data_IF_789033141657
#
_entry.id   IF_789033141657
#
_cell.length_a   1.000
_cell.length_b   1.000
_cell.length_c   1.000
_cell.angle_alpha   90.00
_cell.angle_beta   90.00
_cell.angle_gamma   90.00
#
_symmetry.space_group_name_H-M   'P 1'
#
loop_
_entity.id
_entity.type
_entity.pdbx_description
1 polymer ?
#
# COMPACT_ATOMS: atom_id res chain seq x y z
N UNK A 1 29.10 -16.61 -1.72
CA UNK A 1 29.19 -17.48 -0.26
C UNK A 1 27.13 -17.58 -0.06
N UNK A 2 26.95 -19.06 0.10
CA UNK A 2 25.63 -19.25 0.64
C UNK A 2 25.06 -18.29 1.84
N UNK A 3 26.06 -18.18 2.92
CA UNK A 3 25.55 -17.42 4.32
C UNK A 3 25.33 -15.82 3.85
N UNK A 4 26.43 -15.50 2.87
CA UNK A 4 26.13 -14.15 2.63
C UNK A 4 25.09 -13.41 1.60
N UNK A 5 24.28 -14.69 0.77
CA UNK A 5 23.60 -14.17 -0.33
C UNK A 5 21.64 -14.74 0.63
N UNK A 6 22.16 -15.59 1.43
CA UNK A 6 21.09 -15.50 2.99
C UNK A 6 21.06 -13.86 3.43
N UNK A 7 22.25 -13.88 4.01
CA UNK A 7 21.80 -13.04 4.86
C UNK A 7 21.85 -11.58 4.22
N UNK A 8 21.91 -11.50 2.69
CA UNK A 8 21.63 -10.32 1.80
C UNK A 8 19.68 -10.05 1.84
N UNK A 9 19.26 -10.86 2.05
CA UNK A 9 17.53 -10.58 2.36
C UNK A 9 17.02 -10.32 3.59
N UNK A 10 16.16 -9.18 2.88
CA UNK A 10 15.15 -8.21 3.91
C UNK A 10 14.92 -9.28 5.20
N UNK A 11 14.75 -8.28 6.26
CA UNK A 11 13.89 -8.84 7.67
C UNK A 11 12.68 -8.36 7.44
N UNK A 12 12.04 -9.64 7.27
CA UNK A 12 10.49 -9.29 7.73
C UNK A 12 9.80 -9.45 8.92
N UNK A 13 10.17 -8.01 9.52
CA UNK A 13 10.30 -8.44 11.47
C UNK A 13 9.16 -6.67 11.71
N UNK A 14 8.27 -6.61 11.02
CA UNK A 14 7.64 -4.73 11.34
C UNK A 14 7.14 -4.79 12.50
N UNK A 15 7.66 -3.77 13.81
CA UNK A 15 6.84 -3.45 14.31
C UNK A 15 6.29 -2.16 15.02
N UNK A 16 5.87 -2.20 16.21
CA UNK A 16 4.93 -0.55 16.23
C UNK A 16 6.18 0.82 16.25
N UNK A 17 7.13 0.39 16.20
CA UNK A 17 8.34 1.58 16.10
C UNK A 17 8.87 1.14 14.57
N UNK A 18 8.51 0.74 13.58
CA UNK A 18 9.42 0.76 12.96
C UNK A 18 8.55 2.23 11.90
N UNK A 19 9.75 2.68 11.19
CA UNK A 19 9.47 3.76 10.06
C UNK A 19 9.59 3.25 8.88
N UNK A 20 8.51 3.42 8.37
CA UNK A 20 8.33 3.56 6.61
C UNK A 20 8.94 4.45 5.97
N UNK A 21 8.95 4.45 4.48
CA UNK A 21 9.14 5.65 4.13
C UNK A 21 7.66 5.60 3.13
N UNK A 22 7.43 6.83 2.32
CA UNK A 22 5.80 6.79 2.12
C UNK A 22 6.39 6.27 0.06
N UNK A 23 5.46 5.27 0.08
CA UNK A 23 5.37 4.41 -1.30
C UNK A 23 5.42 5.23 -2.18
N UNK A 24 4.83 6.54 -2.10
CA UNK A 24 4.21 7.22 -3.60
C UNK A 24 4.94 8.67 -2.45
N UNK A 25 5.60 9.97 -3.75
CA UNK A 25 4.85 11.61 -3.16
C UNK A 25 3.64 11.52 -3.87
N UNK A 26 2.78 12.44 -3.35
CA UNK A 26 1.68 12.66 -3.31
C UNK A 26 1.19 14.02 -2.08
N UNK A 27 -0.12 14.22 -1.99
CA UNK A 27 -0.52 14.84 -0.88
C UNK A 27 -1.91 13.60 -0.64
N UNK A 28 -2.25 13.65 0.03
CA UNK A 28 -3.22 12.56 0.46
C UNK A 28 -4.93 13.17 0.42
N UNK A 29 -5.55 12.24 -0.98
CA UNK A 29 -6.49 12.60 -1.03
C UNK A 29 -8.28 12.36 -0.35
N UNK A 30 -7.47 11.01 0.29
CA UNK A 30 -8.62 10.51 1.21
C UNK A 30 -7.50 9.74 2.89
N UNK A 31 -7.96 10.23 3.78
CA UNK A 31 -7.69 10.05 4.95
C UNK A 31 -7.78 8.94 5.79
N UNK A 32 -7.21 8.03 6.57
CA UNK A 32 -7.87 7.22 7.09
C UNK A 32 -8.25 7.91 8.07
N UNK A 33 -9.69 7.08 8.34
CA UNK A 33 -10.80 7.57 9.57
C UNK A 33 -12.09 6.10 10.05
N UNK A 34 -11.49 5.76 10.61
CA UNK A 34 -12.07 4.45 11.46
C UNK A 34 -13.21 4.64 12.63
N UNK A 35 -13.46 6.09 13.21
CA UNK A 35 -13.98 6.19 13.84
C UNK A 35 -14.95 7.76 13.65
N UNK A 36 -15.01 7.77 12.10
CA UNK A 36 -15.96 9.04 11.39
C UNK A 36 -15.50 8.76 10.60
N UNK A 37 -16.65 9.26 9.94
CA UNK A 37 -17.18 9.00 8.60
C UNK A 37 -16.35 10.19 7.67
N UNK A 38 -15.89 9.58 5.75
CA UNK A 38 -15.29 10.53 5.35
C UNK A 38 -15.70 10.59 3.69
N UNK A 39 -16.50 11.74 3.58
CA UNK A 39 -17.10 11.76 1.99
C UNK A 39 -15.96 11.26 1.06
N UNK A 40 -16.72 10.52 0.10
CA UNK A 40 -16.23 9.91 -1.20
C UNK A 40 -16.69 10.73 -2.09
N UNK A 41 -15.94 11.71 -3.05
CA UNK A 41 -16.80 12.33 -4.16
C UNK A 41 -17.28 11.41 -4.98
N UNK A 42 -16.79 10.42 -5.67
CA UNK A 42 -17.31 9.35 -6.65
C UNK A 42 -18.30 8.88 -6.68
N UNK A 43 -18.28 8.04 -5.24
CA UNK A 43 -19.54 7.64 -4.98
C UNK A 43 -20.82 8.08 -4.39
N UNK A 44 -20.40 9.51 -4.00
CA UNK A 44 -21.06 10.94 -3.01
C UNK A 44 -21.93 10.11 -1.82
N UNK A 45 -20.72 9.39 -1.25
CA UNK A 45 -21.32 8.90 0.34
C UNK A 45 -20.19 9.14 1.05
N UNK A 46 -21.03 9.03 2.37
CA UNK A 46 -20.21 9.43 4.16
C UNK A 46 -20.08 7.71 4.37
N UNK A 47 -18.67 7.43 4.11
CA UNK A 47 -18.30 5.94 5.23
C UNK A 47 -17.12 5.94 5.88
N UNK A 48 -17.01 4.71 6.40
CA UNK A 48 -15.24 4.74 7.44
C UNK A 48 -14.52 4.94 6.23
N UNK A 49 -13.21 5.29 6.55
CA UNK A 49 -12.08 4.61 5.39
C UNK A 49 -10.87 3.93 6.11
N UNK A 50 -11.01 2.62 5.92
CA UNK A 50 -9.53 2.13 6.47
C UNK A 50 -8.24 2.58 5.99
N UNK A 51 -8.19 2.84 4.84
CA UNK A 51 -6.84 3.27 4.21
C UNK A 51 -6.62 4.91 4.01
N UNK A 52 -5.46 5.38 3.43
CA UNK A 52 -5.48 6.01 2.63
C UNK A 52 -4.71 6.92 1.25
N UNK A 53 -5.67 7.46 0.52
CA UNK A 53 -5.56 7.60 -0.78
C UNK A 53 -4.22 8.59 -1.18
N UNK A 54 -3.13 8.23 -1.59
CA UNK A 54 -1.87 9.39 -1.91
C UNK A 54 -2.20 9.79 -3.70
N UNK A 55 -2.41 10.86 -3.75
CA UNK A 55 -2.39 11.43 -5.08
C UNK A 55 -1.45 11.19 -5.94
N UNK A 56 -1.19 10.70 -6.70
CA UNK A 56 -0.01 10.61 -7.79
C UNK A 56 -0.13 10.71 -9.10
N UNK A 57 0.79 10.94 -10.30
CA UNK A 57 0.53 11.11 -11.40
C UNK A 57 0.54 9.72 -12.20
N UNK A 58 -0.12 9.71 -13.25
CA UNK A 58 -0.47 7.77 -13.79
C UNK A 58 1.12 7.43 -14.01
N UNK A 59 1.38 6.28 -13.92
CA UNK A 59 2.78 6.04 -14.57
C UNK A 59 4.33 6.55 -13.35
N UNK A 60 3.71 6.93 -12.56
CA UNK A 60 4.47 7.14 -11.16
C UNK A 60 5.01 5.66 -10.71
N UNK A 61 6.51 5.76 -10.25
CA UNK A 61 6.64 4.30 -9.41
C UNK A 61 6.31 4.63 -7.98
N UNK A 62 6.00 3.02 -7.54
CA UNK A 62 5.84 2.93 -6.23
C UNK A 62 6.64 2.36 -5.60
N UNK A 63 7.09 2.03 -4.40
CA UNK A 63 8.00 1.60 -3.75
C UNK A 63 7.27 1.09 -2.63
N UNK A 64 8.02 -0.26 -2.19
CA UNK A 64 8.12 -0.96 -0.90
C UNK A 64 8.27 0.17 0.23
N UNK A 65 7.00 0.19 0.77
CA UNK A 65 7.25 1.60 2.01
C UNK A 65 7.77 1.33 2.97
N UNK A 66 8.08 -0.40 3.64
CA UNK A 66 8.88 -1.21 4.08
C UNK A 66 9.35 -2.70 3.30
N UNK A 67 9.81 -3.14 4.29
CA UNK A 67 10.45 -4.67 4.11
C UNK A 67 9.71 -5.37 4.33
N UNK A 68 8.91 -6.35 3.16
CA UNK A 68 7.97 -7.65 3.28
C UNK A 68 7.74 -8.65 2.19
N UNK A 69 6.73 -9.45 2.47
CA UNK A 69 7.20 -10.55 1.53
C UNK A 69 5.39 -10.66 0.81
N UNK A 70 5.87 -10.21 -0.31
CA UNK A 70 4.01 -10.52 -1.28
C UNK A 70 3.51 -11.56 -0.83
N UNK A 71 2.22 -11.35 -0.41
CA UNK A 71 1.44 -12.67 -0.26
C UNK A 71 0.41 -12.94 -1.31
N UNK A 72 -0.68 -11.77 -1.72
CA UNK A 72 -1.23 -11.85 -2.75
C UNK A 72 -0.81 -10.79 -4.07
N UNK A 73 -1.40 -11.06 -5.13
CA UNK A 73 -1.61 -9.82 -6.09
C UNK A 73 -2.98 -10.44 -7.00
N UNK A 74 -4.12 -9.17 -6.91
CA UNK A 74 -5.41 -9.74 -6.97
C UNK A 74 -5.98 -8.86 -7.96
N UNK A 75 -7.15 -8.53 -8.55
CA UNK A 75 -7.51 -8.06 -9.19
C UNK A 75 -8.86 -7.33 -8.59
N UNK A 76 -8.97 -6.58 -7.98
CA UNK A 76 -10.27 -5.85 -7.38
C UNK A 76 -10.64 -5.05 -7.88
N UNK A 77 -12.50 -4.96 -7.87
CA UNK A 77 -13.21 -3.95 -8.85
C UNK A 77 -13.30 -2.35 -8.46
N UNK A 78 -12.84 -1.95 -6.69
CA UNK A 78 -12.45 -1.00 -6.49
C UNK A 78 -11.15 -0.41 -6.32
N UNK A 79 -10.14 -1.31 -6.18
CA UNK A 79 -8.87 -1.13 -5.75
C UNK A 79 -7.92 -1.37 -6.67
N UNK A 80 -8.69 -1.90 -7.89
CA UNK A 80 -7.68 -2.16 -9.16
C UNK A 80 -6.49 -3.36 -8.84
N UNK A 81 -5.33 -3.53 -9.52
CA UNK A 81 -4.55 -4.49 -9.16
C UNK A 81 -4.34 -4.04 -7.71
N UNK A 82 -3.98 -4.88 -6.90
CA UNK A 82 -4.09 -4.68 -5.89
C UNK A 82 -2.77 -6.06 -4.81
N UNK A 83 -1.74 -5.23 -4.33
CA UNK A 83 -0.64 -5.94 -3.81
C UNK A 83 -0.89 -6.10 -2.60
N UNK A 84 -0.70 -7.22 -1.36
CA UNK A 84 -1.23 -7.35 -0.10
C UNK A 84 0.60 -8.04 0.29
N UNK A 85 1.46 -7.48 1.18
CA UNK A 85 2.45 -7.59 1.68
C UNK A 85 2.41 -8.57 2.79
N UNK A 86 2.99 -9.37 3.75
CA UNK A 86 3.21 -9.68 4.73
C UNK A 86 4.58 -9.06 5.53
N UNK A 87 3.96 -7.89 6.65
CA UNK A 87 5.33 -7.58 7.31
C UNK A 87 6.01 -8.30 8.82
N UNK A 88 5.42 -9.17 8.98
CA UNK A 88 5.74 -9.64 10.14
C UNK A 88 4.98 -9.37 11.27
N UNK A 89 4.91 -10.12 12.31
CA UNK A 89 4.30 -10.00 13.56
C UNK A 89 2.71 -9.51 13.48
N UNK A 90 1.85 -9.82 12.34
CA UNK A 90 0.78 -9.78 12.16
C UNK A 90 0.21 -8.23 11.88
N UNK A 91 1.59 -7.81 10.92
CA UNK A 91 1.02 -6.65 10.27
C UNK A 91 0.91 -6.94 8.39
N UNK A 92 0.02 -6.29 8.13
CA UNK A 92 -0.06 -6.17 6.33
C UNK A 92 -0.18 -5.15 5.66
N UNK A 93 0.22 -4.51 4.59
CA UNK A 93 -0.24 -3.39 3.86
C UNK A 93 -0.12 -4.05 2.61
N UNK A 94 -1.68 -2.87 2.16
CA UNK A 94 -1.84 -3.29 0.72
C UNK A 94 -2.04 -2.09 -0.01
N UNK A 95 -1.07 -2.18 -1.24
CA UNK A 95 -1.31 -1.22 -2.30
C UNK A 95 -2.00 -1.33 -3.69
N UNK A 96 -2.81 -0.22 -3.77
CA UNK A 96 -3.84 -0.71 -4.49
C UNK A 96 -3.84 0.40 -6.10
N UNK A 97 -4.60 -0.02 -6.83
CA UNK A 97 -4.97 0.98 -8.27
C UNK A 97 -2.91 0.62 -9.04
N UNK A 98 -2.62 -0.49 -8.92
CA UNK A 98 -1.37 -0.44 -9.28
C UNK A 98 -1.50 -0.87 -10.66
N UNK A 99 -0.06 -0.92 -11.45
CA UNK A 99 -0.03 -1.34 -13.01
C UNK A 99 1.10 -1.89 -12.98
N UNK A 100 1.92 -2.91 -14.01
CA UNK A 100 3.03 -3.14 -14.45
C UNK A 100 3.73 -3.60 -13.59
N UNK A 101 3.15 -4.51 -12.40
CA UNK A 101 4.32 -4.95 -11.59
C UNK A 101 5.59 -5.86 -11.95
N UNK A 102 6.51 -5.19 -10.74
CA UNK A 102 7.53 -5.61 -11.29
C UNK A 102 8.05 -7.25 -9.69
N UNK A 103 7.05 -6.96 -8.80
CA UNK A 103 7.30 -8.76 -8.25
C UNK A 103 6.29 -9.71 -8.47
N UNK A 104 6.10 -10.86 -7.89
CA UNK A 104 5.89 -11.87 -8.04
C UNK A 104 5.23 -12.62 -6.34
N UNK A 105 3.96 -13.30 -6.28
CA UNK A 105 3.64 -13.54 -5.32
C UNK A 105 5.03 -14.24 -4.55
N UNK A 106 5.20 -14.27 -3.25
CA UNK A 106 6.48 -15.08 -2.93
C UNK A 106 7.36 -14.26 -2.88
N UNK A 107 7.85 -13.46 -3.80
CA UNK A 107 8.89 -12.62 -3.56
C UNK A 107 9.34 -11.92 -2.24
N UNK A 108 10.59 -11.67 -1.77
CA UNK A 108 10.93 -10.84 -0.72
C UNK A 108 11.16 -9.85 -1.30
N UNK A 109 10.52 -8.38 -0.18
CA UNK A 109 10.55 -7.23 -1.29
C UNK A 109 11.71 -6.26 -0.29
N UNK A 110 12.34 -5.46 -0.70
CA UNK A 110 13.14 -4.75 0.54
C UNK A 110 12.62 -2.96 0.38
N UNK A 111 12.49 -2.56 1.50
CA UNK A 111 11.76 -0.85 1.35
C UNK A 111 12.77 -0.13 0.17
N UNK A 112 11.84 0.47 -0.41
CA UNK A 112 12.42 1.66 -1.56
C UNK A 112 12.26 0.76 -2.86
N UNK A 113 12.36 -0.42 -2.91
CA UNK A 113 12.36 -1.29 -4.00
C UNK A 113 11.41 -1.18 -4.78
N UNK A 114 10.82 -0.51 -6.56
CA UNK A 114 9.72 -0.61 -7.03
C UNK A 114 8.96 -1.93 -7.36
N UNK A 115 7.73 -1.71 -6.78
CA UNK A 115 6.70 -2.84 -7.18
C UNK A 115 5.81 -2.71 -7.79
N UNK A 116 5.70 -1.40 -8.37
CA UNK A 116 4.73 -1.40 -9.65
C UNK A 116 4.58 0.19 -9.87
N UNK A 117 3.82 0.70 -10.32
CA UNK A 117 2.92 1.71 -11.24
C UNK A 117 2.11 2.02 -10.72
N UNK A 118 1.73 3.76 -10.96
CA UNK A 118 0.26 4.42 -10.64
C UNK A 118 -0.51 3.79 -11.77
N UNK A 119 -1.26 3.04 -11.58
CA UNK A 119 -2.48 2.89 -12.98
C UNK A 119 -3.64 3.95 -13.11
N UNK A 120 -4.28 4.47 -14.13
CA UNK A 120 -5.21 4.79 -14.03
C UNK A 120 -6.65 4.73 -13.15
N UNK A 121 -7.25 5.34 -12.78
CA UNK A 121 -7.86 5.17 -11.36
C UNK A 121 -8.89 4.45 -11.94
N UNK A 122 -9.52 3.20 -11.02
CA UNK A 122 -10.69 2.53 -11.67
C UNK A 122 -12.30 3.66 -11.10
N UNK A 123 -13.43 3.33 -11.51
CA UNK A 123 -14.62 4.05 -11.91
C UNK A 123 -14.90 4.29 -10.29
N UNK A 124 -14.40 4.02 -9.36
CA UNK A 124 -14.83 4.03 -7.33
C UNK A 124 -13.93 5.39 -7.43
N UNK A 125 -13.01 5.80 -8.00
CA UNK A 125 -12.04 6.90 -7.87
C UNK A 125 -11.76 8.10 -9.34
N UNK A 126 -12.30 8.00 -9.78
CA UNK A 126 -12.87 8.87 -10.89
C UNK A 126 -12.96 10.60 -10.83
N UNK A 127 -13.36 10.54 -9.85
CA UNK A 127 -13.38 11.78 -8.97
C UNK A 127 -12.01 12.96 -8.55
N UNK A 128 -11.82 11.55 -7.28
CA UNK A 128 -10.25 11.50 -6.57
C UNK A 128 -9.24 11.57 -7.55
N UNK A 129 -9.36 10.76 -8.77
CA UNK A 129 -8.22 11.07 -10.20
C UNK A 129 -7.51 9.75 -9.44
N UNK A 130 -6.16 9.97 -10.35
CA UNK A 130 -4.79 8.78 -10.17
C UNK A 130 -4.29 8.91 -8.46
N UNK A 131 -4.12 7.58 -7.86
CA UNK A 131 -3.63 7.92 -6.60
C UNK A 131 -3.74 6.40 -6.64
N UNK A 132 -2.72 6.32 -4.88
CA UNK A 132 -2.24 4.95 -4.41
C UNK A 132 -3.48 4.67 -3.00
N UNK A 133 -3.68 3.78 -3.76
CA UNK A 133 -4.91 3.29 -2.07
C UNK A 133 -3.80 2.23 -1.48
N UNK A 134 -3.44 2.85 -0.33
CA UNK A 134 -2.29 2.29 0.57
C UNK A 134 -3.10 2.06 2.28
N UNK A 135 -3.22 0.66 2.53
CA UNK A 135 -3.98 -0.01 3.68
C UNK A 135 -3.04 -0.64 4.43
N UNK A 136 -2.72 -0.16 5.81
CA UNK A 136 -2.19 -1.10 6.93
C UNK A 136 -2.87 -2.07 7.95
N UNK A 137 -2.78 -3.09 8.02
CA UNK A 137 -3.47 -3.89 8.75
C UNK A 137 -2.42 -4.44 10.35
N UNK A 138 -3.09 -4.59 11.19
CA UNK A 138 -2.79 -5.32 12.31
C UNK A 138 -3.41 -6.93 12.33
N UNK A 139 -3.38 -7.70 12.55
CA UNK A 139 -3.89 -8.77 12.67
C UNK A 139 -5.43 -8.76 12.29
N UNK A 140 -5.57 -8.13 11.01
CA UNK A 140 -6.85 -8.64 9.81
C UNK A 140 -7.72 -7.10 10.17
N UNK A 141 -6.78 -6.13 11.32
CA UNK A 141 -7.47 -4.85 11.69
C UNK A 141 -6.87 -3.54 11.18
N UNK A 142 -7.64 -2.54 9.87
CA UNK A 142 -7.19 -1.93 9.54
C UNK A 142 -6.68 -0.89 10.66
N UNK A 143 -5.50 -0.23 10.28
CA UNK A 143 -4.58 0.93 11.84
C UNK A 143 -4.29 1.56 10.51
N UNK A 144 -3.94 2.89 11.02
CA UNK A 144 -3.51 4.28 10.44
C UNK A 144 -2.45 4.32 10.21
N UNK A 145 -2.06 4.30 8.75
CA UNK A 145 -0.59 4.31 8.12
C UNK A 145 0.25 5.64 8.63
N UNK A 146 -0.34 6.79 8.61
CA UNK A 146 0.70 8.00 8.82
C UNK A 146 1.00 7.82 9.80
N UNK A 147 -0.01 6.81 10.86
CA UNK A 147 1.72 6.90 12.64
C UNK A 147 3.19 5.92 12.36
N UNK A 148 2.97 5.90 10.79
CA UNK A 148 4.12 4.40 10.48
C UNK A 148 5.01 5.35 9.55
N UNK A 149 4.09 6.50 9.04
CA UNK A 149 5.24 7.16 7.65
C UNK A 149 5.80 8.64 8.42
N UNK A 150 7.03 8.81 7.61
CA UNK A 150 7.50 9.92 8.42
C UNK A 150 6.57 11.82 7.97
#
# INVERSE_FOLDING_TARGET
DVSAQVSALPEVNFSEDTLMEWPVNGNILVDYSMDQTTYFPTLDQYKLSPAISVGAVEGAPVVAAVNGKVFSIEQDAQTGTTLTMELGNGYQAVYGQLTDLKVSEGDTVKKGMIIGYIAQPTKYYSTEGTNLYFEMKKDGEPIDPIAYLP
#
